data_IF_180554466342
#
_entry.id   IF_180554466342
#
_cell.length_a   1.000
_cell.length_b   1.000
_cell.length_c   1.000
_cell.angle_alpha   90.00
_cell.angle_beta   90.00
_cell.angle_gamma   90.00
#
_symmetry.space_group_name_H-M   'P 1'
#
loop_
_entity.id
_entity.type
_entity.pdbx_description
1 polymer ?
#
# COMPACT_ATOMS: atom_id res chain seq x y z
N UNK A 1 36.02 17.06 3.20
CA UNK A 1 35.15 16.69 4.03
C UNK A 1 33.64 17.31 4.35
N UNK A 2 32.47 18.31 4.23
CA UNK A 2 31.51 18.46 4.45
C UNK A 2 31.05 17.99 3.10
N UNK A 3 31.12 18.57 1.83
CA UNK A 3 30.54 17.93 0.86
C UNK A 3 30.46 16.26 0.73
N UNK A 4 31.26 14.86 1.09
CA UNK A 4 31.35 13.92 0.99
C UNK A 4 30.21 13.84 1.83
N UNK A 5 30.04 14.27 3.10
CA UNK A 5 29.02 14.03 4.66
C UNK A 5 27.91 14.16 3.92
N UNK A 6 27.59 15.41 2.64
CA UNK A 6 26.58 15.74 2.10
C UNK A 6 25.94 15.00 1.01
N UNK A 7 27.18 14.18 0.40
CA UNK A 7 26.69 13.43 -0.86
C UNK A 7 26.75 12.01 -0.19
N UNK A 8 26.91 11.26 0.85
CA UNK A 8 26.56 10.44 1.39
C UNK A 8 25.21 10.21 2.05
N UNK A 9 24.52 11.29 2.44
CA UNK A 9 23.17 11.71 2.90
C UNK A 9 22.42 11.28 1.92
N UNK A 10 22.89 12.29 0.55
CA UNK A 10 22.28 12.42 -1.03
C UNK A 10 21.85 11.27 -1.53
N UNK A 11 22.87 10.20 -1.89
CA UNK A 11 23.37 8.85 -1.81
C UNK A 11 22.10 8.19 -1.20
N UNK A 12 22.05 8.48 0.38
CA UNK A 12 21.13 7.10 1.07
C UNK A 12 19.84 7.30 0.57
N UNK A 13 19.55 8.83 0.70
CA UNK A 13 18.03 9.88 0.12
C UNK A 13 17.40 9.42 -0.87
N UNK A 14 18.38 8.69 -1.57
CA UNK A 14 18.14 7.99 -3.23
C UNK A 14 18.28 6.13 -2.84
N UNK A 15 19.34 5.84 -2.51
CA UNK A 15 19.44 4.36 -2.51
C UNK A 15 18.49 3.70 -1.58
N UNK A 16 17.82 3.81 -0.58
CA UNK A 16 17.14 3.45 0.67
C UNK A 16 15.40 3.37 0.17
N UNK A 17 14.77 4.19 -0.29
CA UNK A 17 14.01 4.31 -0.54
C UNK A 17 13.22 3.63 -1.75
N UNK A 18 14.35 3.06 -2.91
CA UNK A 18 14.36 2.04 -3.62
C UNK A 18 14.70 0.77 -3.64
N UNK A 19 15.62 0.55 -2.92
CA UNK A 19 15.23 -0.45 -1.61
C UNK A 19 14.29 -1.08 -1.11
N UNK A 20 13.51 -0.29 0.13
CA UNK A 20 12.12 -0.10 0.24
C UNK A 20 11.24 -0.26 -0.68
N UNK A 21 11.01 0.23 -2.04
CA UNK A 21 9.91 0.11 -2.93
C UNK A 21 10.02 -1.36 -3.14
N UNK A 22 11.41 -1.94 -3.28
CA UNK A 22 11.55 -2.99 -3.74
C UNK A 22 11.18 -4.53 -3.29
N UNK A 23 11.60 -3.76 -2.29
CA UNK A 23 11.12 -5.16 -0.80
C UNK A 23 9.38 -5.31 -0.43
N UNK A 24 8.64 -3.99 -0.65
CA UNK A 24 7.93 -3.87 -0.85
C UNK A 24 6.77 -4.63 -1.82
N UNK A 25 7.62 -4.52 -3.29
CA UNK A 25 6.43 -4.78 -4.46
C UNK A 25 6.72 -6.65 -4.51
N UNK A 26 7.95 -6.75 -3.76
CA UNK A 26 8.53 -8.59 -3.50
C UNK A 26 7.40 -9.08 -2.71
N UNK A 27 7.34 -8.69 -1.35
CA UNK A 27 5.91 -9.24 -0.74
C UNK A 27 4.53 -8.63 -1.16
N UNK A 28 4.50 -8.08 -2.11
CA UNK A 28 3.42 -7.77 -2.89
C UNK A 28 2.92 -8.34 -3.96
N UNK A 29 3.89 -9.58 -4.30
CA UNK A 29 4.16 -10.89 -4.99
C UNK A 29 3.77 -9.48 -7.01
N UNK A 30 4.56 -8.42 -6.90
CA UNK A 30 4.56 -7.63 -7.92
C UNK A 30 6.45 -8.18 -8.55
N UNK A 31 6.19 -8.85 -9.33
CA UNK A 31 7.68 -9.39 -9.50
C UNK A 31 8.41 -8.74 -10.54
N UNK A 32 7.47 -8.22 -11.53
CA UNK A 32 7.79 -7.34 -12.53
C UNK A 32 8.44 -5.93 -11.95
N UNK A 33 7.69 -5.52 -11.19
CA UNK A 33 8.17 -3.93 -10.69
C UNK A 33 9.00 -4.22 -9.84
N UNK A 34 9.31 -5.34 -8.72
CA UNK A 34 10.28 -5.64 -7.89
C UNK A 34 11.67 -5.83 -8.87
N UNK A 35 11.63 -6.53 -9.76
CA UNK A 35 12.51 -6.75 -10.65
C UNK A 35 13.35 -5.64 -11.40
N UNK A 36 12.30 -4.68 -11.67
CA UNK A 36 12.71 -2.83 -11.74
C UNK A 36 13.35 -2.09 -11.21
N UNK A 37 12.82 -2.32 -10.12
CA UNK A 37 13.41 -1.45 -8.71
C UNK A 37 14.87 -2.54 -8.26
N UNK A 38 14.79 -3.37 -8.47
CA UNK A 38 16.26 -4.21 -7.87
C UNK A 38 17.22 -4.07 -9.36
N UNK A 39 17.24 -3.83 -9.98
CA UNK A 39 18.09 -3.23 -11.49
C UNK A 39 18.43 -1.66 -10.77
N UNK A 40 17.67 -1.04 -10.52
CA UNK A 40 17.89 0.52 -10.01
C UNK A 40 18.54 0.58 -8.99
N UNK A 41 18.43 0.15 -8.15
CA UNK A 41 18.73 -0.74 -6.81
C UNK A 41 20.72 -0.96 -7.14
N UNK A 42 21.02 -2.17 -8.15
CA UNK A 42 22.14 -2.28 -8.07
C UNK A 42 22.86 -1.59 -8.88
N UNK A 43 22.38 -0.84 -10.09
CA UNK A 43 22.99 0.46 -10.26
C UNK A 43 23.31 1.47 -9.39
N UNK A 44 22.65 1.84 -8.39
CA UNK A 44 22.69 2.50 -7.37
C UNK A 44 23.85 2.05 -6.84
N UNK A 45 23.53 0.82 -5.91
CA UNK A 45 24.86 0.40 -5.09
C UNK A 45 26.01 0.54 -5.83
N UNK A 46 26.52 0.12 -7.19
CA UNK A 46 27.55 -0.35 -8.10
C UNK A 46 28.67 1.41 -7.67
N UNK A 47 27.73 2.04 -8.42
CA UNK A 47 28.26 3.60 -8.44
C UNK A 47 28.56 4.41 -7.23
N UNK A 48 27.26 4.01 -6.37
CA UNK A 48 27.38 4.85 -4.65
C UNK A 48 28.31 4.06 -3.76
N UNK A 49 28.78 2.94 -4.04
CA UNK A 49 28.95 2.20 -2.60
C UNK A 49 30.80 2.54 -3.16
N UNK A 50 31.41 2.51 -4.58
CA UNK A 50 32.66 3.22 -4.63
C UNK A 50 32.77 4.50 -4.19
N UNK A 51 31.81 5.41 -4.67
CA UNK A 51 31.86 7.16 -4.23
C UNK A 51 32.18 6.94 -2.54
N UNK A 52 31.45 6.15 -2.22
CA UNK A 52 31.13 6.22 -0.18
C UNK A 52 33.08 5.71 0.38
N UNK A 53 33.38 4.49 -0.29
CA UNK A 53 34.23 3.44 0.16
C UNK A 53 35.21 3.91 -0.11
N UNK A 54 35.76 4.85 -1.00
CA UNK A 54 36.92 5.21 -2.00
C UNK A 54 37.18 6.23 -0.84
N UNK A 55 36.66 7.31 0.42
CA UNK A 55 36.92 7.81 1.04
C UNK A 55 37.86 8.02 2.27
N UNK A 56 38.47 9.19 3.32
CA UNK A 56 38.61 9.03 4.33
C UNK A 56 37.05 8.23 5.01
N UNK A 57 37.01 7.20 5.54
CA UNK A 57 35.82 6.81 6.41
C UNK A 57 36.15 7.49 8.08
N UNK A 58 35.52 8.98 8.21
CA UNK A 58 35.37 9.10 9.80
C UNK A 58 34.19 8.96 10.44
N UNK A 59 34.39 9.30 11.70
CA UNK A 59 33.21 8.90 12.36
C UNK A 59 31.76 9.43 12.22
N UNK A 60 31.66 10.67 11.97
CA UNK A 60 31.34 11.97 11.35
C UNK A 60 30.09 10.90 9.79
N UNK A 61 30.90 10.57 8.98
CA UNK A 61 30.18 9.93 7.78
C UNK A 61 29.70 8.65 8.12
N UNK A 62 30.02 7.68 9.05
CA UNK A 62 29.23 6.57 9.60
C UNK A 62 27.72 6.95 9.99
N UNK A 63 28.06 7.89 11.20
CA UNK A 63 26.70 8.26 11.29
C UNK A 63 25.80 8.88 10.51
N UNK A 64 26.42 9.97 9.63
CA UNK A 64 25.31 10.20 8.75
C UNK A 64 24.75 9.04 7.41
N UNK A 65 25.97 8.26 7.07
CA UNK A 65 25.32 7.23 6.46
C UNK A 65 23.76 6.23 6.94
N UNK A 66 24.25 6.38 8.61
CA UNK A 66 22.96 5.61 9.64
C UNK A 66 21.83 6.46 9.64
N UNK A 67 21.86 7.71 9.81
CA UNK A 67 20.94 8.67 10.09
C UNK A 67 20.07 8.88 8.44
N UNK A 68 20.99 9.16 7.42
CA UNK A 68 20.46 8.85 5.68
C UNK A 68 19.64 7.69 5.65
N UNK A 69 20.22 6.66 6.14
CA UNK A 69 19.30 5.04 5.98
C UNK A 69 18.06 5.11 6.81
N UNK A 70 18.25 5.66 7.52
CA UNK A 70 16.32 5.66 8.71
C UNK A 70 15.64 6.56 7.91
N UNK A 71 16.17 8.28 7.35
CA UNK A 71 15.31 9.18 6.86
C UNK A 71 14.95 8.69 5.40
N UNK A 72 15.51 7.85 4.70
CA UNK A 72 15.16 7.26 3.15
C UNK A 72 14.35 6.31 3.61
N UNK A 73 14.42 5.24 4.50
CA UNK A 73 13.28 3.91 5.27
C UNK A 73 12.28 4.71 5.36
N UNK A 74 12.08 5.72 6.30
CA UNK A 74 10.95 6.56 6.17
C UNK A 74 10.02 7.49 5.17
N UNK A 75 10.90 7.77 4.34
CA UNK A 75 10.69 8.19 2.76
C UNK A 75 10.05 7.21 2.11
N UNK A 76 10.67 6.07 2.02
CA UNK A 76 10.48 5.09 1.21
C UNK A 76 8.76 4.28 1.37
N UNK A 77 8.66 4.32 2.82
CA UNK A 77 7.33 3.82 3.26
C UNK A 77 6.44 4.84 3.24
N UNK A 78 6.93 6.14 3.22
CA UNK A 78 5.84 7.35 2.62
C UNK A 78 5.57 7.57 1.33
N UNK A 79 6.41 7.07 0.53
CA UNK A 79 6.06 7.17 -0.90
C UNK A 79 5.21 5.64 -1.23
N UNK A 80 5.21 4.33 -0.72
CA UNK A 80 4.56 3.09 -0.89
C UNK A 80 3.10 3.76 -0.33
N UNK A 81 2.90 4.38 0.65
CA UNK A 81 1.75 4.17 1.40
C UNK A 81 0.85 5.14 0.44
N UNK A 82 1.61 6.58 -0.39
CA UNK A 82 0.61 7.04 -1.11
C UNK A 82 0.55 6.91 -2.52
N UNK A 83 1.57 5.62 -3.03
CA UNK A 83 1.07 4.78 -4.26
C UNK A 83 -0.42 3.93 -4.14
N UNK A 84 -0.44 4.02 -2.73
CA UNK A 84 -1.68 3.23 -2.13
C UNK A 84 -1.83 1.74 -2.86
N UNK A 85 -0.84 0.99 -3.34
CA UNK A 85 -1.04 -0.08 -4.29
C UNK A 85 -1.74 -1.05 -3.98
N UNK A 86 -2.92 -1.63 -4.74
CA UNK A 86 -3.32 -3.16 -4.45
C UNK A 86 -4.95 -2.93 -3.71
N UNK A 87 -5.32 -3.58 -2.99
CA UNK A 87 -6.54 -4.00 -2.71
C UNK A 87 -6.58 -4.31 -1.43
N UNK A 88 -7.76 -3.91 -0.44
CA UNK A 88 -7.54 -4.28 0.29
C UNK A 88 -9.23 -4.85 0.78
N UNK A 89 -9.06 -6.08 1.71
CA UNK A 89 -10.33 -6.57 2.21
C UNK A 89 -10.59 -6.30 3.66
N UNK A 90 -12.01 -5.35 4.10
CA UNK A 90 -12.26 -5.26 5.22
C UNK A 90 -13.62 -6.33 5.43
N UNK A 91 -13.19 -6.44 6.81
CA UNK A 91 -14.10 -7.25 7.79
C UNK A 91 -14.87 -6.37 8.89
N UNK A 92 -16.30 -6.20 8.47
CA UNK A 92 -16.84 -5.28 9.17
C UNK A 92 -17.69 -6.17 10.32
N UNK A 93 -17.64 -6.03 11.49
CA UNK A 93 -18.30 -7.04 12.22
C UNK A 93 -20.03 -6.22 12.86
N UNK A 94 -21.00 -5.85 13.00
CA UNK A 94 -22.04 -5.40 13.10
C UNK A 94 -22.86 -6.18 14.17
N UNK A 95 -23.43 -5.50 15.04
CA UNK A 95 -24.40 -5.89 16.05
C UNK A 95 -25.83 -6.28 15.57
N UNK A 96 -26.18 -5.49 14.48
CA UNK A 96 -27.79 -5.94 13.85
C UNK A 96 -27.02 -5.14 12.62
N UNK A 97 -28.28 -6.03 11.73
CA UNK A 97 -28.54 -5.92 10.15
C UNK A 97 -28.83 -4.37 9.47
N UNK A 98 -27.21 -3.23 9.23
CA UNK A 98 -27.74 -2.08 8.62
C UNK A 98 -28.11 -2.27 7.30
N UNK A 99 -28.67 -2.55 6.64
CA UNK A 99 -29.84 -2.69 5.30
C UNK A 99 -29.05 -0.98 4.93
N UNK A 100 -29.07 0.41 5.45
CA UNK A 100 -28.72 1.43 4.77
C UNK A 100 -27.51 1.68 4.02
N UNK A 101 -26.43 1.09 5.18
CA UNK A 101 -24.44 1.17 5.10
C UNK A 101 -24.74 0.36 3.98
N UNK A 102 -25.14 -1.26 3.74
CA UNK A 102 -25.02 -1.86 3.43
C UNK A 102 -25.34 -1.58 1.24
N UNK A 103 -26.55 -1.16 1.51
CA UNK A 103 -27.41 -0.42 0.11
C UNK A 103 -26.05 0.65 -0.14
N UNK A 104 -25.82 1.51 0.39
CA UNK A 104 -24.94 2.89 0.06
C UNK A 104 -23.54 2.67 -0.15
N UNK A 105 -22.71 1.46 0.82
CA UNK A 105 -21.68 0.96 -0.03
C UNK A 105 -21.57 0.32 -1.26
N UNK A 106 -22.56 -0.47 -1.70
CA UNK A 106 -22.96 -0.95 -2.94
C UNK A 106 -23.23 0.07 -4.06
N UNK A 107 -23.84 1.20 -3.83
CA UNK A 107 -24.11 2.19 -4.39
C UNK A 107 -23.04 2.89 -4.69
N UNK A 108 -21.94 2.97 -4.04
CA UNK A 108 -20.39 3.72 -3.80
C UNK A 108 -19.75 2.74 -4.62
N UNK A 109 -20.37 1.53 -5.33
CA UNK A 109 -19.68 0.90 -6.54
C UNK A 109 -18.43 -0.43 -5.16
N UNK A 110 -18.30 -0.19 -4.05
CA UNK A 110 -17.82 -0.83 -3.41
C UNK A 110 -18.22 -2.77 -3.47
N UNK A 111 -17.50 -3.56 -3.73
CA UNK A 111 -18.34 -5.37 -3.23
C UNK A 111 -18.56 -5.61 -1.91
N UNK A 112 -19.70 -5.68 -1.54
CA UNK A 112 -19.73 -6.26 -0.02
C UNK A 112 -20.53 -7.06 -0.41
N UNK A 113 -20.17 -8.31 0.67
CA UNK A 113 -20.40 -9.65 0.85
C UNK A 113 -20.78 -9.49 2.21
N UNK A 114 -22.52 -9.96 2.50
CA UNK A 114 -22.78 -10.22 4.07
C UNK A 114 -22.73 -11.61 4.19
N UNK A 115 -22.94 -11.74 5.63
CA UNK A 115 -22.69 -12.98 6.53
C UNK A 115 -23.49 -12.90 7.82
N UNK A 116 -24.53 -13.53 8.19
CA UNK A 116 -25.20 -13.94 9.28
C UNK A 116 -24.41 -15.05 9.93
N UNK A 117 -24.15 -15.08 11.02
CA UNK A 117 -23.08 -15.77 11.78
C UNK A 117 -24.24 -15.69 13.75
N UNK A 118 -23.75 -16.15 14.95
CA UNK A 118 -23.91 -16.63 15.91
C UNK A 118 -23.01 -16.28 16.34
N UNK A 119 -22.82 -14.68 17.44
CA UNK A 119 -21.79 -14.92 18.68
C UNK A 119 -21.78 -15.76 19.52
N UNK A 120 -21.39 -15.10 20.67
CA UNK A 120 -21.73 -15.60 22.36
C UNK A 120 -23.48 -16.05 22.51
N UNK A 121 -23.34 -14.65 22.52
CA UNK A 121 -24.94 -14.22 23.21
C UNK A 121 -26.16 -13.79 22.26
N UNK A 122 -26.06 -13.61 21.15
CA UNK A 122 -26.68 -13.46 20.10
C UNK A 122 -26.56 -13.47 18.56
N UNK A 123 -27.22 -13.67 17.66
CA UNK A 123 -27.32 -13.38 16.23
C UNK A 123 -25.84 -11.67 16.10
N UNK A 124 -24.86 -11.83 15.30
CA UNK A 124 -23.95 -11.13 14.41
C UNK A 124 -24.16 -11.05 12.80
N UNK A 125 -23.56 -9.66 12.20
CA UNK A 125 -23.55 -9.76 10.81
C UNK A 125 -22.35 -9.16 10.83
N UNK A 126 -22.05 -9.76 9.68
CA UNK A 126 -20.35 -9.77 9.22
C UNK A 126 -20.51 -9.06 7.63
N UNK A 127 -19.93 -7.68 7.20
CA UNK A 127 -19.74 -7.27 6.24
C UNK A 127 -18.20 -7.62 5.43
N UNK A 128 -18.27 -8.26 4.13
CA UNK A 128 -16.81 -8.48 3.93
C UNK A 128 -16.96 -7.26 2.55
N UNK A 129 -16.06 -6.44 2.82
CA UNK A 129 -15.75 -5.58 1.70
C UNK A 129 -14.31 -5.57 0.76
N UNK A 130 -14.50 -5.94 -0.16
CA UNK A 130 -13.49 -6.06 -1.20
C UNK A 130 -12.95 -4.36 -2.01
N UNK A 131 -12.03 -3.79 -1.65
CA UNK A 131 -11.78 -2.44 -2.19
C UNK A 131 -10.44 -2.08 -2.59
N UNK A 132 -10.67 -0.88 -2.88
CA UNK A 132 -9.18 -0.49 -3.61
C UNK A 132 -8.21 0.36 -2.16
N UNK A 133 -7.17 -0.07 -2.31
CA UNK A 133 -6.50 0.22 -0.55
C UNK A 133 -6.67 1.73 -0.87
N UNK A 134 -6.24 2.88 -2.10
CA UNK A 134 -6.49 3.80 -2.26
C UNK A 134 -8.09 4.48 -1.69
N UNK A 135 -8.94 3.84 -1.56
CA UNK A 135 -10.21 3.64 -1.44
C UNK A 135 -10.62 3.21 0.03
N UNK A 136 -9.64 2.83 0.65
CA UNK A 136 -9.96 2.30 2.21
C UNK A 136 -10.93 3.21 3.34
N UNK A 137 -10.12 4.46 3.41
CA UNK A 137 -10.43 5.22 3.77
C UNK A 137 -12.35 5.93 3.71
N UNK A 138 -12.34 6.00 2.88
CA UNK A 138 -13.59 6.45 2.26
C UNK A 138 -14.80 5.42 2.83
N UNK A 139 -14.35 4.29 3.05
CA UNK A 139 -15.03 2.46 3.58
C UNK A 139 -15.27 3.43 4.69
N UNK A 140 -13.71 3.43 5.69
CA UNK A 140 -13.91 3.38 7.23
C UNK A 140 -14.63 4.25 7.57
N UNK A 141 -14.63 5.79 6.49
CA UNK A 141 -14.90 6.97 7.33
C UNK A 141 -16.75 6.23 6.95
N UNK A 142 -16.88 5.61 6.23
CA UNK A 142 -18.84 5.52 6.21
C UNK A 142 -19.10 4.66 7.19
N UNK A 143 -18.34 3.42 7.40
CA UNK A 143 -18.57 2.64 8.43
C UNK A 143 -18.56 3.50 9.83
N UNK A 144 -17.93 4.10 10.10
CA UNK A 144 -17.52 5.15 11.28
C UNK A 144 -19.11 5.86 11.22
N UNK A 145 -19.65 6.39 10.48
CA UNK A 145 -20.39 7.52 10.59
C UNK A 145 -21.77 7.01 10.93
N UNK A 146 -21.98 5.42 10.14
CA UNK A 146 -23.68 4.35 10.54
C UNK A 146 -23.13 3.68 10.74
N UNK A 147 -22.30 3.49 11.44
CA UNK A 147 -22.04 2.18 12.60
C UNK A 147 -20.74 2.11 13.11
N UNK A 148 -20.50 3.46 14.20
CA UNK A 148 -19.50 3.90 15.06
C UNK A 148 -18.53 2.74 16.38
N UNK A 149 -20.22 1.72 16.11
CA UNK A 149 -19.60 0.70 17.44
C UNK A 149 -19.17 -0.39 16.53
N UNK A 150 -18.68 -0.10 15.03
CA UNK A 150 -18.59 -1.64 14.54
C UNK A 150 -17.28 -1.83 14.87
N UNK A 151 -16.74 -3.14 14.54
CA UNK A 151 -14.93 -4.06 14.58
C UNK A 151 -14.78 -3.82 13.61
N UNK A 152 -13.94 -3.61 12.89
CA UNK A 152 -13.23 -3.70 11.81
C UNK A 152 -11.83 -4.44 11.91
N UNK A 153 -11.70 -5.22 10.76
CA UNK A 153 -10.06 -5.30 10.51
C UNK A 153 -9.65 -5.57 8.79
N UNK A 154 -8.65 -4.85 8.83
CA UNK A 154 -8.17 -5.12 7.24
C UNK A 154 -7.35 -6.08 6.96
N UNK A 155 -7.29 -6.11 5.78
CA UNK A 155 -6.22 -8.24 5.43
C UNK A 155 -5.98 -7.28 3.56
N UNK A 156 -4.82 -7.90 3.49
CA UNK A 156 -4.06 -7.59 2.04
C UNK A 156 -4.42 -8.73 1.27
N UNK A 157 -5.34 -9.04 0.53
CA UNK A 157 -5.62 -10.18 -0.26
C UNK A 157 -4.56 -10.36 -1.23
N UNK A 158 -3.60 -11.41 -1.77
CA UNK A 158 -2.21 -11.30 -2.57
C UNK A 158 -2.67 -11.80 -3.85
N UNK A 159 -3.73 -12.78 -4.29
CA UNK A 159 -4.15 -13.11 -5.64
C UNK A 159 -5.76 -13.55 -5.79
N UNK A 160 -6.22 -13.13 -6.82
CA UNK A 160 -7.66 -12.94 -7.07
C UNK A 160 -7.77 -13.73 -8.13
N UNK A 161 -8.90 -14.30 -7.95
CA UNK A 161 -9.46 -15.55 -9.38
C UNK A 161 -11.17 -15.44 -9.41
N UNK A 162 -11.63 -15.01 -10.33
CA UNK A 162 -13.16 -14.70 -10.09
C UNK A 162 -13.46 -13.40 -9.65
N UNK A 163 -14.85 -13.47 -9.41
CA UNK A 163 -15.62 -12.52 -8.62
C UNK A 163 -16.13 -11.36 -9.80
N UNK A 164 -17.19 -10.30 -9.21
CA UNK A 164 -17.87 -9.55 -9.91
C UNK A 164 -17.37 -7.84 -9.96
N UNK A 165 -16.10 -7.59 -8.62
CA UNK A 165 -15.88 -6.81 -9.02
C UNK A 165 -14.59 -7.04 -9.99
N UNK A 166 -13.93 -7.84 -10.28
CA UNK A 166 -12.54 -8.02 -11.15
C UNK A 166 -12.92 -7.41 -12.56
N UNK A 167 -15.00 -8.36 -12.91
CA UNK A 167 -15.57 -7.86 -14.06
C UNK A 167 -16.17 -6.57 -14.55
N UNK A 168 -16.45 -5.76 -13.48
CA UNK A 168 -16.68 -4.09 -13.21
C UNK A 168 -15.72 -3.73 -13.46
N UNK A 169 -14.31 -3.58 -12.77
CA UNK A 169 -13.00 -3.16 -13.24
C UNK A 169 -12.77 -3.18 -14.63
N UNK A 170 -12.28 -4.36 -15.23
CA UNK A 170 -12.62 -4.50 -16.48
C UNK A 170 -12.93 -3.46 -17.39
N UNK A 171 -14.21 -3.24 -17.27
CA UNK A 171 -15.19 -2.86 -17.89
C UNK A 171 -14.93 -1.03 -17.67
N UNK A 172 -14.22 -0.64 -16.90
CA UNK A 172 -13.74 0.97 -16.25
C UNK A 172 -12.45 1.23 -16.80
N UNK A 173 -11.47 0.04 -17.00
CA UNK A 173 -10.57 0.25 -17.69
C UNK A 173 -10.50 0.18 -19.09
N UNK A 174 -11.00 -0.64 -19.98
CA UNK A 174 -11.83 -0.45 -21.32
C UNK A 174 -12.65 0.82 -21.90
N UNK A 175 -13.06 1.48 -20.61
CA UNK A 175 -13.78 2.84 -20.67
C UNK A 175 -13.09 3.76 -20.51
N UNK A 176 -11.14 3.91 -20.08
CA UNK A 176 -10.37 4.94 -19.89
C UNK A 176 -9.83 4.88 -20.88
N UNK A 177 -9.73 3.98 -22.16
CA UNK A 177 -8.65 3.99 -23.41
C UNK A 177 -9.42 4.33 -24.30
N UNK A 178 -10.99 4.12 -24.47
CA UNK A 178 -12.08 4.47 -25.30
C UNK A 178 -11.89 6.41 -25.62
N UNK A 179 -11.72 6.77 -24.13
CA UNK A 179 -11.56 8.57 -24.40
C UNK A 179 -10.43 8.94 -24.27
N UNK A 180 -9.44 8.45 -24.85
CA UNK A 180 -7.97 8.73 -25.12
C UNK A 180 -7.67 8.99 -26.30
N UNK A 181 -8.72 7.94 -27.70
CA UNK A 181 -8.39 7.68 -28.65
C UNK A 181 -9.69 8.53 -29.67
N UNK A 182 -10.76 9.74 -29.05
CA UNK A 182 -11.63 10.87 -29.68
C UNK A 182 -10.49 11.75 -29.16
#
# INVERSE_FOLDING_TARGET
MLMNIILIFALQLLYVPILTLRTIFLVKNMSVAASSFGILEALIYVFGLSLVFSGHQSIAEMVVYAVGFGVGLYIGTRIENKLAIGYTCLVVNLMEMNEELIALLRNKGFGVTVFEGMGRDSKRFQLEILTKRNRENEVMDLIEEYEPKAFIISYEPRKFKGGYLIKAMKKHLKKGNTVKQM
#
